data_IF_146929166047
#
_entry.id   IF_146929166047
#
_cell.length_a   1.000
_cell.length_b   1.000
_cell.length_c   1.000
_cell.angle_alpha   90.00
_cell.angle_beta   90.00
_cell.angle_gamma   90.00
#
_symmetry.space_group_name_H-M   'P 1'
#
loop_
_entity.id
_entity.type
_entity.pdbx_description
1 polymer ?
#
# COMPACT_ATOMS: atom_id res chain seq x y z
N UNK A 1 2.22 -17.48 -8.11
CA UNK A 1 2.13 -16.61 -6.86
C UNK A 1 2.70 -15.29 -7.79
N UNK A 2 1.53 -14.33 -7.59
CA UNK A 2 1.90 -13.03 -8.08
C UNK A 2 2.27 -12.43 -6.36
N UNK A 3 3.31 -11.23 -6.88
CA UNK A 3 3.26 -9.99 -5.95
C UNK A 3 1.88 -8.86 -5.93
N UNK A 4 1.59 -8.09 -5.26
CA UNK A 4 0.28 -7.34 -5.32
C UNK A 4 0.32 -6.41 -4.70
N UNK A 5 0.30 -5.68 -5.16
CA UNK A 5 0.21 -3.83 -4.35
C UNK A 5 -1.44 -3.43 -4.27
N UNK A 6 -1.58 -2.95 -3.02
CA UNK A 6 -2.69 -2.81 -2.57
C UNK A 6 -3.12 -1.05 -3.16
N UNK A 7 -4.13 -0.68 -3.26
CA UNK A 7 -4.18 1.02 -3.45
C UNK A 7 -5.36 1.31 -2.92
N UNK A 8 -5.06 1.81 -1.77
CA UNK A 8 -6.21 2.20 -0.82
C UNK A 8 -6.75 3.61 -1.09
N UNK A 9 -7.54 4.15 -1.11
CA UNK A 9 -7.66 5.91 -1.53
C UNK A 9 -9.55 5.80 -1.92
N UNK A 10 -10.12 6.63 -0.86
CA UNK A 10 -11.40 7.04 -1.05
C UNK A 10 -11.77 7.83 -2.70
N UNK A 11 -10.98 8.72 -3.18
CA UNK A 11 -11.35 9.11 -4.01
C UNK A 11 -11.03 9.01 -4.74
N UNK A 12 -11.73 8.57 -6.22
CA UNK A 12 -12.20 7.82 -7.34
C UNK A 12 -10.51 8.46 -8.11
N UNK A 13 -10.80 9.55 -8.52
CA UNK A 13 -9.70 9.96 -9.15
C UNK A 13 -8.82 9.81 -9.11
N UNK A 14 -8.25 10.12 -7.22
CA UNK A 14 -7.22 9.73 -7.02
C UNK A 14 -6.66 8.64 -7.22
N UNK A 15 -7.54 7.20 -6.56
CA UNK A 15 -7.40 5.99 -7.22
C UNK A 15 -6.29 5.82 -8.50
N UNK A 16 -7.58 6.20 -9.27
CA UNK A 16 -7.26 5.68 -10.91
C UNK A 16 -5.88 6.58 -11.33
N UNK A 17 -5.48 7.91 -10.74
CA UNK A 17 -4.52 8.13 -10.72
C UNK A 17 -3.03 6.99 -10.40
N UNK A 18 -3.28 7.05 -9.49
CA UNK A 18 -2.34 6.12 -9.02
C UNK A 18 -1.91 4.70 -9.67
N UNK A 19 -3.48 4.28 -10.17
CA UNK A 19 -3.35 2.96 -10.71
C UNK A 19 -2.65 3.57 -12.20
N UNK A 20 -3.07 4.34 -12.84
CA UNK A 20 -2.30 4.84 -14.33
C UNK A 20 -0.75 4.81 -13.97
N UNK A 21 0.16 5.44 -12.86
CA UNK A 21 1.04 5.65 -12.83
C UNK A 21 1.62 4.66 -12.82
N UNK A 22 1.13 3.60 -12.29
CA UNK A 22 1.83 2.10 -11.87
C UNK A 22 1.81 1.41 -12.91
N UNK A 23 1.18 1.62 -13.76
CA UNK A 23 0.61 0.40 -14.75
C UNK A 23 2.09 -0.18 -15.43
N UNK A 24 2.90 0.52 -15.50
CA UNK A 24 4.13 0.28 -15.57
C UNK A 24 4.86 -0.99 -15.12
N UNK A 25 4.04 -1.82 -13.66
CA UNK A 25 4.35 -2.89 -13.10
C UNK A 25 3.40 -3.94 -13.79
N UNK A 26 2.24 -3.10 -14.13
CA UNK A 26 1.25 -4.38 -14.43
C UNK A 26 0.99 -5.69 -14.77
N UNK A 27 2.66 -5.72 -15.85
CA UNK A 27 2.51 -6.79 -16.48
C UNK A 27 3.18 -8.22 -15.81
N UNK A 28 3.66 -7.70 -14.55
CA UNK A 28 4.31 -8.76 -13.64
C UNK A 28 4.01 -8.79 -11.69
N UNK A 29 3.52 -7.38 -11.67
CA UNK A 29 2.73 -7.21 -10.94
C UNK A 29 1.08 -7.00 -10.75
N UNK A 30 0.24 -7.84 -9.66
CA UNK A 30 -1.12 -7.47 -9.75
C UNK A 30 -1.14 -6.15 -8.53
N UNK A 31 -2.02 -5.07 -9.53
CA UNK A 31 -2.70 -4.00 -8.91
C UNK A 31 -4.38 -4.43 -8.43
N UNK A 32 -4.48 -3.82 -7.17
CA UNK A 32 -5.96 -3.69 -6.85
C UNK A 32 -6.24 -2.76 -5.73
N UNK A 33 -7.03 -2.08 -6.28
CA UNK A 33 -8.02 -0.83 -5.81
C UNK A 33 -8.58 -1.28 -4.91
N UNK A 34 -8.86 -0.33 -3.87
CA UNK A 34 -9.89 -0.28 -2.68
C UNK A 34 -10.23 1.06 -2.52
N UNK A 35 -11.97 1.17 -1.88
CA UNK A 35 -11.88 2.52 -1.95
C UNK A 35 -12.40 2.77 -0.54
N UNK A 36 -12.26 2.18 0.16
CA UNK A 36 -12.00 1.95 1.79
C UNK A 36 -11.66 0.98 2.70
N UNK A 37 -11.54 0.92 4.03
CA UNK A 37 -10.94 -0.44 4.97
C UNK A 37 -11.36 -1.69 4.64
N UNK A 38 -13.09 -1.82 4.51
CA UNK A 38 -13.71 -2.97 4.53
C UNK A 38 -13.41 -3.62 3.25
N UNK A 39 -13.71 -2.77 1.90
CA UNK A 39 -13.32 -3.13 0.78
C UNK A 39 -11.53 -3.50 0.60
N UNK A 40 -10.27 -3.11 1.23
CA UNK A 40 -9.65 -3.40 1.23
C UNK A 40 -9.52 -4.36 1.80
N UNK A 41 -9.64 -5.11 3.14
CA UNK A 41 -9.39 -6.01 3.75
C UNK A 41 -9.98 -7.51 2.53
N UNK A 42 -11.54 -7.26 2.02
CA UNK A 42 -12.01 -8.21 1.35
C UNK A 42 -10.78 -8.24 -0.16
N UNK A 43 -10.12 -7.27 -0.68
CA UNK A 43 -9.26 -7.67 -1.14
C UNK A 43 -8.19 -8.77 -1.12
N UNK A 44 -7.76 -7.92 0.35
CA UNK A 44 -6.96 -9.22 0.82
C UNK A 44 -7.24 -10.51 1.16
N UNK A 45 -8.62 -10.61 1.90
CA UNK A 45 -8.54 -12.00 1.46
C UNK A 45 -9.03 -12.55 -0.11
N UNK A 46 -9.25 -12.17 -1.38
CA UNK A 46 -8.88 -12.41 -2.65
C UNK A 46 -8.01 -12.80 -2.98
N UNK A 47 -6.81 -11.67 -2.47
CA UNK A 47 -5.11 -12.14 -2.97
C UNK A 47 -4.67 -13.76 -2.06
N UNK A 48 -4.85 -13.32 -0.96
CA UNK A 48 -4.49 -15.09 -0.20
C UNK A 48 -5.32 -16.14 -0.44
N UNK A 49 -6.52 -16.12 -1.02
CA UNK A 49 -7.65 -17.39 -1.91
C UNK A 49 -6.85 -17.60 -2.91
N UNK A 50 -6.48 -16.64 -4.10
CA UNK A 50 -5.78 -16.65 -4.96
C UNK A 50 -4.04 -17.10 -5.03
N UNK A 51 -3.68 -17.25 -4.03
CA UNK A 51 -2.45 -17.83 -3.23
C UNK A 51 -1.42 -16.92 -3.94
N UNK A 52 -1.44 -15.68 -3.80
CA UNK A 52 -0.53 -14.25 -4.44
C UNK A 52 -0.52 -13.95 -3.16
N UNK A 53 0.59 -12.85 -2.85
CA UNK A 53 1.25 -11.86 -1.51
C UNK A 53 0.67 -10.69 -1.44
N UNK A 54 0.51 -10.04 -0.84
CA UNK A 54 0.45 -8.58 -0.82
C UNK A 54 1.93 -7.99 -0.12
N UNK A 55 2.81 -7.59 -1.29
CA UNK A 55 4.37 -6.76 -0.90
C UNK A 55 3.92 -5.58 -0.65
N UNK A 56 2.91 -4.76 -1.25
CA UNK A 56 3.16 -3.21 -0.91
C UNK A 56 1.71 -2.84 -0.27
N UNK A 57 1.48 -1.43 0.41
CA UNK A 57 0.28 -1.31 0.90
C UNK A 57 0.32 0.39 0.14
N UNK A 58 -0.13 0.97 -0.35
CA UNK A 58 -0.19 2.62 -0.74
C UNK A 58 -1.56 2.78 0.01
N UNK A 59 -1.36 3.66 0.71
CA UNK A 59 -2.74 4.24 1.62
C UNK A 59 -3.12 5.58 1.64
N UNK A 60 -3.99 6.18 1.81
CA UNK A 60 -4.04 7.55 1.95
C UNK A 60 -4.75 7.36 3.74
N UNK A 61 -4.52 8.68 4.74
CA UNK A 61 -4.66 8.50 5.43
C UNK A 61 -6.28 9.13 5.43
N UNK A 62 -6.57 9.90 5.16
CA UNK A 62 -8.08 10.69 5.31
C UNK A 62 -8.66 9.98 4.79
N UNK A 63 -9.58 9.05 5.51
CA UNK A 63 -10.69 8.58 4.41
C UNK A 63 -11.75 8.33 5.70
N UNK A 64 -13.61 8.34 5.29
CA UNK A 64 -14.38 8.46 5.97
C UNK A 64 -14.01 7.04 6.97
N UNK A 65 -14.59 6.94 8.47
CA UNK A 65 -14.43 5.55 9.47
C UNK A 65 -13.18 5.50 9.66
N UNK A 66 -12.55 4.30 8.98
CA UNK A 66 -11.43 4.02 9.85
C UNK A 66 -10.30 4.32 9.11
N UNK A 67 -9.59 5.43 9.33
CA UNK A 67 -8.04 6.15 9.16
C UNK A 67 -6.81 5.08 8.01
N UNK A 68 -6.58 5.60 7.06
CA UNK A 68 -5.05 4.94 6.53
C UNK A 68 -4.12 4.01 7.61
N UNK A 69 -3.69 5.17 8.75
CA UNK A 69 -2.73 4.73 9.76
C UNK A 69 -3.51 3.87 10.36
N UNK A 70 -4.59 3.93 10.89
CA UNK A 70 -4.97 2.59 11.56
C UNK A 70 -5.35 1.34 10.80
N UNK A 71 -5.31 1.22 9.80
CA UNK A 71 -5.90 0.50 8.99
C UNK A 71 -3.78 -0.86 8.80
N UNK A 72 -3.18 0.71 8.78
CA UNK A 72 -1.46 0.26 8.40
C UNK A 72 -1.15 -0.75 9.93
N UNK A 73 -1.92 -0.16 11.09
CA UNK A 73 -1.54 -0.82 12.61
C UNK A 73 -2.13 -2.14 12.44
N UNK A 74 -3.58 -2.22 11.95
CA UNK A 74 -3.76 -3.60 12.34
C UNK A 74 -3.70 -4.48 11.16
N UNK A 75 -3.14 -4.15 10.13
CA UNK A 75 -1.62 -5.10 9.29
C UNK A 75 -1.05 -5.69 10.10
N UNK A 76 -0.32 -5.38 10.77
CA UNK A 76 0.62 -6.04 11.85
C UNK A 76 0.00 -7.22 12.79
N UNK A 77 -1.16 -6.86 13.09
CA UNK A 77 -1.91 -8.11 13.50
C UNK A 77 -1.85 -9.13 12.79
N UNK A 78 -2.40 -8.83 11.18
CA UNK A 78 -2.40 -10.30 10.44
C UNK A 78 -1.03 -10.81 9.92
N UNK A 79 -0.93 -12.14 10.06
CA UNK A 79 0.58 -12.44 10.03
C UNK A 79 0.52 -12.54 7.50
N UNK A 80 -1.15 -12.60 7.42
CA UNK A 80 -0.50 -12.27 5.55
C UNK A 80 -0.50 -11.34 5.28
N UNK A 81 -0.32 -9.93 6.17
CA UNK A 81 -0.03 -8.80 5.92
C UNK A 81 1.35 -7.91 6.93
N UNK A 82 1.40 -8.78 7.92
CA UNK A 82 2.41 -8.16 8.74
C UNK A 82 3.69 -7.71 8.19
N UNK A 83 4.43 -8.55 7.66
CA UNK A 83 5.44 -8.03 6.46
C UNK A 83 4.80 -7.46 5.02
N UNK A 84 4.03 -7.09 4.87
CA UNK A 84 3.74 -6.19 3.68
C UNK A 84 4.72 -4.49 3.94
N UNK A 85 5.52 -4.11 2.78
CA UNK A 85 5.63 -2.76 3.02
C UNK A 85 4.25 -1.84 3.14
N UNK A 86 4.60 -0.87 3.99
CA UNK A 86 3.35 0.26 3.91
C UNK A 86 4.23 1.41 3.56
N UNK A 87 3.13 2.24 2.87
CA UNK A 87 3.64 3.74 2.33
C UNK A 87 2.51 4.45 2.39
N UNK A 88 2.73 5.74 2.99
CA UNK A 88 1.37 6.55 3.38
C UNK A 88 1.14 7.42 1.97
N UNK A 89 0.29 7.59 1.68
CA UNK A 89 -0.10 8.91 0.16
C UNK A 89 -1.06 9.60 0.44
N UNK A 90 -0.61 10.54 1.12
CA UNK A 90 -1.62 12.00 1.66
C UNK A 90 -1.11 13.11 1.18
N UNK A 91 -1.96 14.20 1.27
CA UNK A 91 -2.18 15.33 0.80
C UNK A 91 -1.40 16.33 1.79
N UNK A 92 -1.98 16.11 3.40
CA UNK A 92 -1.20 16.83 4.28
C UNK A 92 -0.95 15.32 5.52
N UNK A 93 -0.09 14.64 5.86
CA UNK A 93 0.03 14.03 7.16
C UNK A 93 0.19 15.27 8.01
N UNK A 94 -0.31 14.87 9.24
CA UNK A 94 -0.14 15.61 10.24
C UNK A 94 0.93 14.67 10.85
N UNK A 95 2.11 15.56 11.57
CA UNK A 95 3.46 15.14 11.73
C UNK A 95 3.22 13.87 13.10
N UNK A 96 1.78 13.95 14.00
CA UNK A 96 1.74 13.07 15.09
C UNK A 96 1.03 11.90 14.20
N UNK A 97 0.39 11.88 13.20
CA UNK A 97 -0.35 10.75 12.74
C UNK A 97 0.93 9.97 12.24
N UNK A 98 2.03 10.63 11.52
CA UNK A 98 2.95 10.01 10.41
C UNK A 98 4.09 9.28 11.54
N UNK A 99 4.36 9.93 13.14
CA UNK A 99 4.68 9.16 13.87
C UNK A 99 4.12 8.24 14.38
N UNK A 100 2.88 8.06 14.55
CA UNK A 100 2.42 6.88 14.94
C UNK A 100 2.11 5.99 14.19
N UNK A 101 2.34 5.91 12.63
CA UNK A 101 2.59 4.77 11.49
C UNK A 101 3.88 4.52 11.88
N UNK A 102 4.97 5.21 11.72
CA UNK A 102 5.68 4.96 11.88
C UNK A 102 6.61 4.41 13.38
N UNK A 103 5.91 4.15 14.14
CA UNK A 103 6.20 3.45 15.39
C UNK A 103 5.50 2.21 15.70
N UNK A 104 4.19 2.44 15.19
CA UNK A 104 3.12 1.08 15.59
C UNK A 104 2.66 0.43 14.13
N UNK A 105 3.02 0.64 13.15
CA UNK A 105 2.76 0.11 11.76
C UNK A 105 3.89 -0.30 11.09
N UNK A 106 5.38 0.52 11.77
CA UNK A 106 6.50 0.66 10.82
C UNK A 106 6.63 0.54 9.27
N UNK A 107 5.78 1.72 9.29
CA UNK A 107 5.81 2.83 7.80
C UNK A 107 7.19 2.90 7.52
N UNK A 108 7.43 2.50 5.98
CA UNK A 108 8.02 2.34 5.31
C UNK A 108 9.09 3.57 4.79
N UNK A 109 7.69 4.18 4.16
CA UNK A 109 8.02 5.62 2.89
C UNK A 109 6.52 6.39 3.38
N UNK A 110 6.63 7.71 3.14
CA UNK A 110 5.62 8.26 2.99
C UNK A 110 6.24 9.23 1.56
N UNK A 111 4.30 9.80 0.99
CA UNK A 111 4.92 10.46 -0.50
C UNK A 111 3.71 11.64 -0.48
N UNK A 112 3.90 12.49 -0.19
CA UNK A 112 3.06 13.72 -0.34
C UNK A 112 2.55 14.03 -1.66
N UNK A 113 0.88 13.85 -1.54
CA UNK A 113 0.14 14.27 -2.82
C UNK A 113 0.11 16.40 -2.99
N UNK A 114 0.42 16.45 -4.46
CA UNK A 114 0.34 15.74 -5.42
C UNK A 114 1.89 15.20 -5.65
N UNK A 115 1.83 13.38 -6.26
CA UNK A 115 3.04 13.34 -6.19
C UNK A 115 3.79 13.32 -8.00
N UNK A 116 5.04 13.39 -7.67
CA UNK A 116 5.86 13.00 -8.98
C UNK A 116 6.01 11.66 -9.83
N UNK A 117 5.28 11.35 -10.40
CA UNK A 117 4.86 9.87 -11.22
C UNK A 117 6.63 9.56 -11.05
N UNK A 118 7.74 9.85 -11.44
CA UNK A 118 9.07 9.19 -11.01
C UNK A 118 9.27 9.15 -9.55
N UNK A 119 8.72 10.06 -8.65
CA UNK A 119 9.44 9.22 -7.93
C UNK A 119 8.22 8.43 -6.98
N UNK A 120 7.46 8.29 -7.63
CA UNK A 120 6.06 7.23 -7.33
C UNK A 120 6.68 6.09 -7.05
N UNK A 121 7.20 5.89 -8.90
CA UNK A 121 7.26 4.49 -9.17
C UNK A 121 8.77 4.26 -8.64
N UNK A 122 9.65 5.15 -8.17
CA UNK A 122 10.95 4.47 -7.56
C UNK A 122 10.88 4.36 -6.72
N UNK A 123 9.94 5.09 -5.30
CA UNK A 123 9.43 4.36 -4.37
C UNK A 123 8.79 2.98 -4.53
N UNK A 124 7.82 2.71 -5.38
CA UNK A 124 6.72 1.48 -5.32
C UNK A 124 8.35 0.46 -5.78
N UNK A 125 9.24 0.83 -6.72
CA UNK A 125 10.19 -0.20 -7.10
C UNK A 125 11.38 -0.67 -5.90
N UNK A 126 11.52 0.20 -5.71
CA UNK A 126 12.32 -0.03 -4.19
C UNK A 126 11.61 -0.37 -2.55
N UNK A 127 10.75 -0.41 -2.39
CA UNK A 127 9.55 -1.28 -1.54
C UNK A 127 9.18 -2.21 -2.02
N UNK A 128 8.88 -2.66 -2.82
CA UNK A 128 8.87 -3.83 -3.83
C UNK A 128 10.13 -4.71 -4.05
N UNK A 129 11.21 -4.07 -4.32
CA UNK A 129 12.63 -5.17 -3.65
C UNK A 129 12.60 -5.43 -2.67
N UNK A 130 12.87 -4.63 -1.80
CA UNK A 130 12.94 -5.25 -0.39
C UNK A 130 12.25 -6.00 0.06
N UNK A 131 10.84 -5.76 -0.65
CA UNK A 131 10.02 -7.32 0.25
C UNK A 131 10.57 -7.98 -0.23
N UNK A 132 10.66 -8.04 -1.28
CA UNK A 132 11.09 -9.74 -2.25
C UNK A 132 12.15 -10.00 -1.63
N UNK A 133 13.59 -9.37 -1.46
CA UNK A 133 15.06 -9.62 -0.41
C UNK A 133 14.86 -10.07 0.35
N UNK A 134 13.37 -9.50 1.39
CA UNK A 134 13.49 -9.80 2.72
C UNK A 134 12.75 -11.43 2.86
N UNK A 135 11.71 -11.55 1.75
CA UNK A 135 11.07 -12.72 2.02
C UNK A 135 11.62 -13.46 1.08
N UNK A 136 12.67 -13.57 0.68
CA UNK A 136 13.52 -14.67 0.50
C UNK A 136 12.74 -14.93 -1.31
N UNK A 137 11.80 -14.62 -2.05
CA UNK A 137 11.09 -14.41 -3.10
C UNK A 137 11.68 -14.31 -4.23
N UNK A 138 11.90 -15.64 -5.34
CA UNK A 138 12.65 -15.32 -6.82
C UNK A 138 11.52 -14.27 -7.29
N UNK A 139 11.63 -13.29 -7.80
CA UNK A 139 11.62 -12.22 -8.59
C UNK A 139 10.92 -13.33 -9.98
#
# INVERSE_FOLDING_TARGET
MKLTILILEDEPEVRTAVERDLQVFAPTVRLEPASDVDDAWEVIDEISADGDVLALALCDHRMPGTTGVEFLVDMMDDDRTAATRKVLVTGQAQLEDTIVAVNEADLDHYIAKPWDRADLEATVRDQVTSYVADMGIDP
#
